data_IF_492590128215
#
_entry.id   IF_492590128215
#
_cell.length_a   1.000
_cell.length_b   1.000
_cell.length_c   1.000
_cell.angle_alpha   90.00
_cell.angle_beta   90.00
_cell.angle_gamma   90.00
#
_symmetry.space_group_name_H-M   'P 1'
#
loop_
_entity.id
_entity.type
_entity.pdbx_description
1 polymer ?
#
# COMPACT_ATOMS: atom_id res chain seq x y z
N UNK A 1 16.31 18.80 -33.51
CA UNK A 1 14.62 18.86 -34.16
C UNK A 1 14.35 17.30 -33.39
N UNK A 2 13.15 17.68 -32.70
CA UNK A 2 12.74 16.59 -31.64
C UNK A 2 11.87 15.55 -32.49
N UNK A 3 11.84 14.75 -32.26
CA UNK A 3 10.93 13.28 -32.73
C UNK A 3 9.57 14.09 -32.58
N UNK A 4 8.26 13.04 -33.29
CA UNK A 4 6.97 14.20 -33.43
C UNK A 4 6.28 13.13 -31.94
N UNK A 5 6.93 12.09 -31.86
CA UNK A 5 6.49 11.57 -30.69
C UNK A 5 6.22 12.18 -29.16
N UNK A 6 7.16 13.27 -29.46
CA UNK A 6 7.60 13.59 -27.90
C UNK A 6 6.74 14.88 -27.98
N UNK A 7 6.19 15.35 -28.65
CA UNK A 7 5.12 16.73 -28.99
C UNK A 7 3.75 16.16 -28.59
N UNK A 8 3.50 14.91 -28.67
CA UNK A 8 1.93 14.29 -28.77
C UNK A 8 1.88 14.17 -26.85
N UNK A 9 2.96 13.94 -26.32
CA UNK A 9 2.89 13.87 -24.53
C UNK A 9 2.65 15.12 -23.75
N UNK A 10 3.17 16.51 -24.77
CA UNK A 10 3.41 17.57 -23.99
C UNK A 10 2.13 18.47 -24.12
N UNK A 11 1.32 18.32 -25.37
CA UNK A 11 -0.22 19.16 -25.95
C UNK A 11 -1.53 18.25 -25.23
N UNK A 12 -1.58 17.13 -25.03
CA UNK A 12 -2.18 16.31 -24.16
C UNK A 12 -2.55 16.93 -22.70
N UNK A 13 -1.09 17.46 -22.08
CA UNK A 13 -0.77 17.63 -20.37
C UNK A 13 -1.22 18.53 -20.12
N UNK A 14 -1.81 19.66 -20.53
CA UNK A 14 -1.65 21.36 -20.68
C UNK A 14 -2.82 21.86 -20.77
N UNK A 15 -3.88 20.79 -21.14
CA UNK A 15 -5.34 21.76 -21.59
C UNK A 15 -6.39 20.48 -20.49
N UNK A 16 -6.09 20.12 -19.66
CA UNK A 16 -7.01 20.16 -18.50
C UNK A 16 -6.55 21.27 -17.09
N UNK A 17 -7.28 21.97 -16.73
CA UNK A 17 -7.05 22.58 -15.74
C UNK A 17 -7.27 21.21 -14.75
N UNK A 18 -6.58 21.53 -13.72
CA UNK A 18 -6.44 21.15 -12.65
C UNK A 18 -7.60 20.67 -11.96
N UNK A 19 -9.07 20.27 -12.64
CA UNK A 19 -10.65 19.89 -11.88
C UNK A 19 -10.02 19.39 -10.53
N UNK A 20 -10.39 20.40 -9.30
CA UNK A 20 -10.21 19.67 -7.94
C UNK A 20 -11.04 18.60 -7.65
N UNK A 21 -9.72 17.75 -7.87
CA UNK A 21 -9.72 15.86 -8.33
C UNK A 21 -11.02 15.36 -6.98
N UNK A 22 -12.24 14.97 -7.55
CA UNK A 22 -13.53 14.30 -7.57
C UNK A 22 -13.01 13.77 -6.03
N UNK A 23 -13.51 14.26 -4.85
CA UNK A 23 -12.32 13.67 -3.61
C UNK A 23 -12.56 12.15 -3.25
N UNK A 24 -11.60 11.52 -3.58
CA UNK A 24 -12.05 9.86 -3.39
C UNK A 24 -12.59 10.03 -1.87
N UNK A 25 -13.26 8.68 -1.72
CA UNK A 25 -13.42 8.26 0.00
C UNK A 25 -12.43 7.07 0.17
N UNK A 26 -11.33 7.82 1.38
CA UNK A 26 -10.95 6.59 2.05
C UNK A 26 -11.29 6.40 3.12
N UNK A 27 -11.59 5.24 3.24
CA UNK A 27 -11.92 4.30 4.96
C UNK A 27 -11.10 4.30 5.70
N UNK A 28 -11.38 4.48 6.85
CA UNK A 28 -10.61 4.38 8.24
C UNK A 28 -11.51 3.88 9.40
N UNK A 29 -10.88 2.83 9.72
CA UNK A 29 -11.17 2.11 11.18
C UNK A 29 -11.08 2.38 12.17
N UNK A 30 -11.88 2.32 12.99
CA UNK A 30 -11.55 2.65 14.68
C UNK A 30 -12.19 1.99 15.39
N UNK A 31 -11.94 1.26 16.57
CA UNK A 31 -12.66 0.15 17.32
C UNK A 31 -12.67 0.49 18.42
N UNK A 32 -13.62 0.56 19.15
CA UNK A 32 -14.20 1.19 20.64
C UNK A 32 -14.85 -0.46 21.62
N UNK A 33 -14.37 0.02 23.35
CA UNK A 33 -15.15 -1.03 24.27
C UNK A 33 -16.39 -0.72 23.50
N UNK A 34 -17.41 -1.70 24.03
CA UNK A 34 -19.04 -1.58 23.97
C UNK A 34 -19.67 -0.37 24.41
N UNK A 35 -19.23 0.02 25.80
CA UNK A 35 -19.67 1.13 26.47
C UNK A 35 -19.66 2.14 26.47
N UNK A 36 -17.97 2.73 25.57
CA UNK A 36 -17.49 4.14 24.94
C UNK A 36 -18.50 4.90 24.84
N UNK A 37 -18.23 6.28 25.63
CA UNK A 37 -18.85 7.43 25.48
C UNK A 37 -19.21 7.56 23.93
N UNK A 38 -18.04 7.08 22.68
CA UNK A 38 -18.59 7.38 21.11
C UNK A 38 -19.21 6.68 20.58
N UNK A 39 -19.67 5.27 21.30
CA UNK A 39 -20.80 4.49 20.46
C UNK A 39 -22.03 5.09 20.53
N UNK A 40 -23.01 5.02 20.03
CA UNK A 40 -24.04 5.29 19.65
C UNK A 40 -25.12 4.40 20.46
N UNK A 41 -26.06 5.14 21.31
CA UNK A 41 -26.68 4.07 22.09
C UNK A 41 -27.38 2.30 21.54
N UNK A 42 -28.10 2.99 20.30
CA UNK A 42 -28.96 2.30 19.57
C UNK A 42 -27.99 1.12 18.81
N UNK A 43 -26.53 1.39 19.08
CA UNK A 43 -25.77 0.44 18.24
C UNK A 43 -25.12 -0.63 19.73
N UNK A 44 -25.08 0.02 21.22
CA UNK A 44 -24.89 -1.08 21.94
C UNK A 44 -25.85 -2.49 21.80
N UNK A 45 -27.02 -2.23 21.95
CA UNK A 45 -28.01 -3.03 21.63
C UNK A 45 -27.44 -4.09 20.37
N UNK A 46 -27.79 -5.69 20.85
CA UNK A 46 -27.67 -6.55 19.11
C UNK A 46 -29.20 -6.89 18.73
N UNK A 47 -29.09 -6.95 17.57
CA UNK A 47 -30.37 -6.99 16.92
C UNK A 47 -30.42 -8.02 16.01
N UNK A 48 -31.83 -8.45 15.92
CA UNK A 48 -31.96 -9.48 15.47
C UNK A 48 -32.28 -8.66 13.65
N UNK A 49 -30.99 -9.15 12.95
CA UNK A 49 -31.17 -9.35 11.34
C UNK A 49 -32.16 -9.96 10.62
N UNK A 50 -32.75 -9.99 9.60
CA UNK A 50 -33.55 -10.22 8.74
C UNK A 50 -32.11 -11.08 7.54
N UNK A 51 -32.70 -12.75 7.54
CA UNK A 51 -31.75 -13.32 6.52
C UNK A 51 -31.69 -12.54 5.04
N UNK A 52 -30.33 -12.52 4.55
CA UNK A 52 -30.40 -12.35 3.11
C UNK A 52 -31.11 -13.51 2.38
N UNK A 53 -31.99 -13.08 1.44
CA UNK A 53 -32.67 -13.63 0.51
C UNK A 53 -32.44 -13.61 -0.83
N UNK A 54 -31.46 -12.40 -1.01
CA UNK A 54 -31.51 -12.07 -2.61
C UNK A 54 -31.32 -13.43 -3.11
N UNK A 55 -31.28 -13.46 -5.05
CA UNK A 55 -30.70 -14.13 -5.75
C UNK A 55 -29.52 -14.36 -5.53
N UNK A 56 -28.70 -13.32 -5.51
CA UNK A 56 -27.18 -13.01 -5.18
C UNK A 56 -26.26 -13.25 -4.44
N UNK A 57 -25.61 -14.43 -4.26
CA UNK A 57 -24.63 -14.91 -3.13
C UNK A 57 -23.84 -14.00 -3.13
N UNK A 58 -23.92 -13.65 -1.53
CA UNK A 58 -22.97 -12.88 -0.74
C UNK A 58 -21.55 -13.12 -0.61
N UNK A 59 -20.83 -12.46 0.33
CA UNK A 59 -19.10 -13.32 -0.19
C UNK A 59 -18.93 -14.42 1.33
N UNK A 60 -19.73 -14.78 2.01
CA UNK A 60 -20.13 -15.74 3.25
C UNK A 60 -21.50 -16.03 3.25
N UNK A 61 -21.63 -17.27 3.82
CA UNK A 61 -22.92 -17.35 4.22
C UNK A 61 -23.63 -17.28 5.16
N UNK A 62 -24.59 -17.12 5.75
CA UNK A 62 -25.50 -16.80 6.94
C UNK A 62 -25.35 -15.07 6.98
N UNK A 63 -25.07 -14.30 5.97
CA UNK A 63 -25.48 -13.33 5.80
C UNK A 63 -26.94 -12.51 6.39
N UNK A 64 -27.24 -11.19 7.29
CA UNK A 64 -28.51 -10.72 7.90
C UNK A 64 -28.35 -9.29 7.78
N UNK A 65 -29.26 -9.11 6.98
CA UNK A 65 -29.50 -7.71 6.81
C UNK A 65 -29.59 -6.74 8.08
N UNK A 66 -29.21 -5.64 7.79
CA UNK A 66 -29.15 -4.86 9.16
C UNK A 66 -29.27 -3.68 9.11
N UNK A 67 -28.74 -2.52 7.96
CA UNK A 67 -29.45 -1.36 7.65
C UNK A 67 -29.18 -1.28 6.17
N UNK A 68 -30.23 -0.31 6.08
CA UNK A 68 -30.14 0.03 4.36
C UNK A 68 -29.96 1.74 4.51
N UNK A 69 -28.80 2.07 3.61
CA UNK A 69 -28.74 3.61 3.31
C UNK A 69 -29.45 4.37 2.31
N UNK A 70 -29.52 5.77 1.99
CA UNK A 70 -30.00 6.68 1.39
C UNK A 70 -30.36 5.88 -0.36
N UNK A 71 -28.90 5.48 -1.16
CA UNK A 71 -28.81 5.00 -2.12
C UNK A 71 -29.32 3.68 -2.78
N UNK A 72 -29.81 2.79 -1.40
CA UNK A 72 -30.27 1.79 -1.59
C UNK A 72 -29.14 0.65 -1.37
N UNK A 73 -28.02 0.70 -1.40
CA UNK A 73 -27.17 -0.10 -0.61
C UNK A 73 -27.36 -0.58 0.77
N UNK A 74 -27.22 -2.26 0.56
CA UNK A 74 -27.59 -2.85 1.70
C UNK A 74 -26.49 -3.63 2.87
N UNK A 75 -26.71 -3.23 4.17
CA UNK A 75 -25.54 -3.56 5.11
C UNK A 75 -26.22 -4.95 5.48
N UNK A 76 -25.07 -5.60 5.54
CA UNK A 76 -25.32 -7.15 6.27
C UNK A 76 -24.14 -7.33 6.83
N UNK A 77 -24.09 -8.55 7.96
CA UNK A 77 -23.66 -8.90 9.05
C UNK A 77 -23.58 -10.72 8.97
N UNK A 78 -22.80 -10.95 9.21
CA UNK A 78 -22.79 -12.73 9.40
C UNK A 78 -21.95 -13.29 10.89
N UNK A 79 -21.91 -14.18 11.18
CA UNK A 79 -20.60 -15.12 12.10
C UNK A 79 -19.01 -14.53 11.07
N UNK A 80 -18.71 -14.29 10.43
CA UNK A 80 -18.08 -14.67 9.65
C UNK A 80 -17.27 -12.54 9.26
N UNK A 81 -17.92 -11.90 9.72
CA UNK A 81 -17.61 -10.14 9.30
C UNK A 81 -18.83 -9.82 8.59
N UNK A 82 -18.82 -8.58 7.84
CA UNK A 82 -19.78 -7.58 7.36
C UNK A 82 -19.42 -7.42 5.52
N UNK A 83 -20.70 -6.91 5.42
CA UNK A 83 -20.95 -6.93 4.07
C UNK A 83 -21.74 -5.83 3.54
N UNK A 84 -21.20 -5.04 2.23
CA UNK A 84 -21.94 -3.88 1.84
C UNK A 84 -22.41 -4.75 0.29
N UNK A 85 -24.14 -4.54 -0.04
CA UNK A 85 -24.19 -4.75 -1.07
C UNK A 85 -25.09 -3.63 -2.24
N UNK A 86 -24.41 -3.22 -2.89
CA UNK A 86 -24.91 -2.10 -3.49
C UNK A 86 -25.68 -2.33 -5.44
N UNK A 87 -26.40 -2.87 -5.02
CA UNK A 87 -27.21 -3.60 -6.51
C UNK A 87 -27.00 -2.26 -7.78
N UNK A 88 -26.72 -1.20 -7.20
CA UNK A 88 -26.32 0.13 -8.58
C UNK A 88 -25.12 0.50 -8.57
N UNK A 89 -24.04 -0.56 -7.61
CA UNK A 89 -22.76 -0.25 -8.14
C UNK A 89 -22.57 0.42 -10.07
N UNK A 90 -22.15 1.66 -10.12
CA UNK A 90 -21.49 1.57 -11.26
C UNK A 90 -20.74 0.33 -12.11
N UNK A 91 -19.70 -0.04 -11.01
CA UNK A 91 -18.15 -0.83 -11.08
C UNK A 91 -18.59 -2.30 -10.53
N UNK A 92 -18.63 -3.80 -11.13
CA UNK A 92 -19.01 -4.75 -10.85
C UNK A 92 -18.24 -5.22 -9.47
N UNK A 93 -17.05 -4.75 -9.16
CA UNK A 93 -15.91 -4.93 -7.78
C UNK A 93 -16.90 -4.17 -6.78
N UNK A 94 -17.41 -3.15 -6.81
CA UNK A 94 -18.09 -1.41 -5.88
C UNK A 94 -19.40 -2.76 -5.59
N UNK A 95 -20.11 -3.36 -6.38
CA UNK A 95 -21.29 -4.29 -6.06
C UNK A 95 -21.18 -5.16 -4.47
N UNK A 96 -19.83 -5.23 -4.16
CA UNK A 96 -19.94 -6.13 -2.68
C UNK A 96 -18.37 -5.53 -2.31
N UNK A 97 -18.86 -5.40 -0.79
CA UNK A 97 -17.41 -4.67 -0.17
C UNK A 97 -17.37 -5.40 0.99
N UNK A 98 -16.30 -6.26 1.52
CA UNK A 98 -16.04 -7.13 2.19
C UNK A 98 -15.28 -6.93 3.55
N UNK A 99 -15.90 -6.74 4.56
CA UNK A 99 -15.09 -6.51 6.08
C UNK A 99 -14.66 -7.61 6.90
N UNK A 100 -13.87 -7.75 6.98
CA UNK A 100 -12.89 -8.80 7.67
C UNK A 100 -12.21 -9.12 8.56
N UNK A 101 -12.21 -9.35 9.66
CA UNK A 101 -10.91 -9.34 10.49
C UNK A 101 -10.11 -7.77 11.25
N UNK A 102 -9.15 -7.70 12.21
CA UNK A 102 -9.02 -6.74 12.56
C UNK A 102 -8.51 -5.49 11.67
N UNK A 103 -8.47 -5.24 10.32
CA UNK A 103 -8.29 -4.33 9.44
C UNK A 103 -9.40 -3.59 9.89
N UNK A 104 -10.54 -4.26 9.60
CA UNK A 104 -12.37 -3.69 9.58
C UNK A 104 -12.61 -4.03 10.48
N UNK A 105 -12.80 -4.69 11.60
CA UNK A 105 -13.21 -5.33 12.62
C UNK A 105 -12.70 -5.63 13.88
N UNK A 106 -12.84 -5.41 15.16
CA UNK A 106 -13.03 -5.98 16.10
C UNK A 106 -12.58 -7.17 16.11
N UNK A 107 -14.21 -7.72 15.98
CA UNK A 107 -14.26 -9.44 15.71
C UNK A 107 -15.02 -9.62 14.99
N UNK A 108 -15.57 -10.68 14.11
CA UNK A 108 -15.76 -11.16 13.02
C UNK A 108 -17.60 -11.10 12.98
N UNK A 109 -18.28 -11.71 14.14
CA UNK A 109 -18.93 -12.13 14.80
C UNK A 109 -20.33 -10.90 14.94
N UNK A 110 -20.59 -9.67 13.62
CA UNK A 110 -21.74 -9.29 13.62
C UNK A 110 -22.70 -9.62 14.35
N UNK A 111 -23.66 -8.05 15.20
CA UNK A 111 -24.66 -8.62 15.93
C UNK A 111 -25.32 -6.96 15.68
N UNK A 112 -25.18 -5.70 15.13
CA UNK A 112 -25.98 -4.77 14.56
C UNK A 112 -24.78 -4.00 13.47
N UNK A 113 -25.78 -3.59 13.26
CA UNK A 113 -25.06 -2.15 11.74
C UNK A 113 -26.07 -0.94 12.31
N UNK A 114 -25.45 -0.15 12.24
CA UNK A 114 -26.15 1.50 11.92
C UNK A 114 -25.24 2.22 11.26
N UNK A 115 -25.64 3.11 10.05
CA UNK A 115 -25.22 3.84 8.97
C UNK A 115 -25.82 5.24 9.71
N UNK A 116 -24.95 5.80 9.38
CA UNK A 116 -25.35 8.14 9.46
C UNK A 116 -24.54 8.21 8.50
N UNK A 117 -25.41 9.03 7.51
CA UNK A 117 -24.96 9.51 6.55
C UNK A 117 -25.31 11.05 6.26
N UNK A 118 -24.29 12.14 6.03
CA UNK A 118 -24.64 13.55 6.29
C UNK A 118 -23.35 13.79 5.05
N UNK A 119 -23.98 14.64 3.71
CA UNK A 119 -23.49 14.86 3.31
C UNK A 119 -22.73 14.04 1.78
N UNK A 120 -21.10 13.80 1.25
CA UNK A 120 -20.20 13.19 1.20
C UNK A 120 -19.81 11.83 2.34
N UNK A 121 -19.85 11.88 3.76
CA UNK A 121 -19.27 11.21 4.82
C UNK A 121 -20.28 10.52 5.19
N UNK A 122 -19.67 9.30 4.94
CA UNK A 122 -20.66 7.97 5.99
C UNK A 122 -20.00 7.52 6.80
N UNK A 123 -20.50 7.04 7.93
CA UNK A 123 -20.32 6.56 9.22
C UNK A 123 -20.71 5.11 9.38
N UNK A 124 -20.28 4.20 9.53
CA UNK A 124 -21.01 2.66 9.60
C UNK A 124 -20.46 2.34 10.85
N UNK A 125 -20.81 2.10 12.13
CA UNK A 125 -21.02 1.66 13.52
C UNK A 125 -21.27 0.06 13.16
N UNK A 126 -20.81 -1.02 13.38
CA UNK A 126 -20.73 -2.51 13.80
C UNK A 126 -20.65 -2.86 14.87
N UNK A 127 -21.76 -3.32 15.20
CA UNK A 127 -21.62 -3.51 16.91
C UNK A 127 -20.80 -5.91 16.52
N UNK A 128 -19.66 -5.57 16.96
CA UNK A 128 -19.37 -7.28 16.86
C UNK A 128 -19.78 -7.75 18.38
N UNK A 129 -19.55 -8.77 18.75
CA UNK A 129 -19.76 -9.68 19.71
C UNK A 129 -18.65 -8.93 20.82
N UNK A 130 -17.80 -8.85 20.38
CA UNK A 130 -16.36 -7.98 21.53
C UNK A 130 -16.98 -6.94 21.72
N UNK A 131 -16.77 -5.81 20.60
CA UNK A 131 -17.00 -4.61 20.99
C UNK A 131 -17.33 -3.77 19.76
N UNK A 132 -17.40 -2.49 19.11
CA UNK A 132 -17.83 -2.24 18.07
C UNK A 132 -16.65 -0.99 16.97
N UNK A 133 -16.93 -1.74 15.83
CA UNK A 133 -16.17 -0.74 14.91
C UNK A 133 -16.90 0.02 14.53
N UNK A 134 -15.81 1.69 14.22
CA UNK A 134 -16.52 2.79 13.22
C UNK A 134 -15.72 2.49 12.04
N UNK A 135 -16.02 1.99 10.86
CA UNK A 135 -15.58 2.74 9.47
C UNK A 135 -16.22 3.63 8.99
N UNK A 136 -15.51 4.36 8.81
CA UNK A 136 -15.86 5.90 8.26
C UNK A 136 -15.16 6.26 6.49
N UNK A 137 -16.21 6.48 5.91
CA UNK A 137 -15.47 7.46 4.35
C UNK A 137 -15.31 8.60 4.59
N UNK A 138 -13.94 9.09 4.39
CA UNK A 138 -13.33 10.64 4.48
C UNK A 138 -13.11 11.03 3.01
N UNK A 139 -13.17 12.08 2.76
CA UNK A 139 -13.45 12.54 1.87
C UNK A 139 -11.80 12.94 1.81
N UNK A 140 -10.91 12.66 0.65
CA UNK A 140 -9.59 12.55 0.62
C UNK A 140 -8.94 12.86 -1.03
N UNK A 141 -8.08 14.55 -1.27
CA UNK A 141 -7.22 14.20 -2.21
C UNK A 141 -6.70 13.53 -2.47
N UNK A 142 -5.96 13.13 -3.99
CA UNK A 142 -4.52 12.10 -4.04
C UNK A 142 -3.63 12.81 -3.51
N UNK A 143 -3.51 13.92 -3.56
CA UNK A 143 -2.60 14.43 -2.88
C UNK A 143 -2.15 14.10 -1.21
N UNK A 144 -3.51 14.73 -0.50
CA UNK A 144 -3.32 14.01 1.13
C UNK A 144 -3.17 12.21 0.92
N UNK A 145 -4.03 11.73 0.18
CA UNK A 145 -3.69 10.24 -0.26
C UNK A 145 -2.38 9.75 -0.13
N UNK A 146 -1.51 10.76 -1.33
CA UNK A 146 -0.31 10.36 -1.18
C UNK A 146 0.58 10.50 -0.03
N UNK A 147 0.45 11.77 0.60
CA UNK A 147 1.20 12.39 1.88
C UNK A 147 0.87 10.90 3.34
N UNK A 148 -0.40 10.59 3.19
CA UNK A 148 -0.44 9.64 4.02
C UNK A 148 0.19 8.88 3.80
N UNK A 149 0.48 7.81 2.68
CA UNK A 149 1.09 6.55 2.63
C UNK A 149 3.12 7.47 2.32
N UNK A 150 3.47 8.31 1.86
CA UNK A 150 4.66 8.20 2.38
C UNK A 150 4.85 8.69 3.42
N UNK A 151 4.13 9.61 4.40
CA UNK A 151 4.99 9.84 5.73
C UNK A 151 4.60 8.25 6.69
N UNK A 152 4.05 7.08 6.35
CA UNK A 152 3.93 5.85 7.02
C UNK A 152 4.75 5.31 6.65
N UNK A 153 5.57 5.63 5.12
CA UNK A 153 6.29 4.22 4.64
C UNK A 153 8.43 4.89 5.57
N UNK A 154 7.64 6.53 4.90
CA UNK A 154 9.15 7.04 5.83
C UNK A 154 9.28 7.11 7.38
N UNK A 155 8.38 6.96 8.33
CA UNK A 155 8.39 6.03 9.54
C UNK A 155 8.73 5.01 9.98
N UNK A 156 7.82 4.19 9.26
CA UNK A 156 7.78 2.74 10.05
C UNK A 156 8.38 1.71 8.55
N UNK A 157 8.64 2.28 7.43
CA UNK A 157 9.46 0.87 6.33
C UNK A 157 10.78 1.38 6.22
N UNK A 158 11.59 2.73 6.04
CA UNK A 158 12.66 2.87 5.61
C UNK A 158 13.60 2.20 6.92
N UNK A 159 14.54 0.86 5.79
CA UNK A 159 15.75 0.25 6.94
C UNK A 159 16.81 0.51 6.04
N UNK A 160 17.45 1.50 6.02
CA UNK A 160 18.86 1.33 5.03
C UNK A 160 18.67 2.17 3.68
N UNK A 161 17.79 2.55 3.58
CA UNK A 161 17.25 3.59 2.18
C UNK A 161 16.51 2.34 1.86
N UNK A 162 15.88 1.21 1.67
CA UNK A 162 15.10 0.10 1.55
C UNK A 162 13.58 0.15 2.57
N UNK A 163 12.81 0.20 1.28
CA UNK A 163 11.22 0.03 1.92
C UNK A 163 11.20 -1.53 2.23
N UNK A 164 11.04 -1.85 2.95
CA UNK A 164 11.30 -2.78 4.13
C UNK A 164 9.93 -3.25 4.98
N UNK A 165 9.68 -3.94 5.22
CA UNK A 165 8.67 -5.02 6.27
C UNK A 165 8.52 -4.07 7.75
N UNK A 166 7.49 -3.93 7.56
CA UNK A 166 6.88 -3.19 9.29
C UNK A 166 6.28 -4.79 10.19
N UNK A 167 6.65 -4.55 11.29
CA UNK A 167 6.35 -5.60 12.06
C UNK A 167 5.93 -4.88 13.74
N UNK A 168 4.49 -5.03 14.02
CA UNK A 168 4.40 -4.87 15.52
C UNK A 168 4.47 -5.75 16.10
N UNK A 169 5.47 -5.31 17.11
CA UNK A 169 5.63 -6.32 18.39
C UNK A 169 3.95 -6.80 19.24
N UNK A 170 3.39 -5.74 19.33
CA UNK A 170 2.10 -5.39 19.71
C UNK A 170 1.55 -5.05 18.44
N UNK A 171 0.21 -5.93 18.34
CA UNK A 171 -0.73 -5.64 17.54
C UNK A 171 -1.67 -4.57 17.55
N UNK A 172 -1.49 -3.85 16.77
CA UNK A 172 -2.19 -2.23 16.75
C UNK A 172 -1.43 -1.30 17.41
N UNK A 173 -0.07 -1.59 18.42
CA UNK A 173 0.51 -0.63 18.66
C UNK A 173 2.14 -0.19 17.79
N UNK A 174 1.57 1.06 16.93
CA UNK A 174 2.29 1.75 15.84
C UNK A 174 3.31 1.66 16.54
N UNK A 175 3.97 2.41 18.03
CA UNK A 175 4.95 2.49 18.63
C UNK A 175 6.10 1.05 18.62
N UNK A 176 5.39 0.25 18.62
CA UNK A 176 5.94 -1.38 18.87
C UNK A 176 6.69 -1.56 17.54
N UNK A 177 6.81 -0.64 16.83
CA UNK A 177 7.23 -1.07 15.04
C UNK A 177 8.76 -1.36 15.08
N UNK A 178 9.27 -2.50 14.04
CA UNK A 178 10.04 -2.98 14.15
C UNK A 178 10.39 -2.98 12.37
N UNK A 179 11.47 -2.38 12.34
CA UNK A 179 11.69 -2.49 10.35
C UNK A 179 12.50 -3.58 10.41
N UNK A 180 11.79 -4.76 9.65
CA UNK A 180 12.60 -5.92 9.47
C UNK A 180 12.68 -6.17 7.45
N UNK A 181 13.89 -7.08 7.74
CA UNK A 181 14.62 -7.48 6.32
C UNK A 181 12.98 -8.27 5.63
N UNK A 182 12.79 -8.11 3.98
CA UNK A 182 11.53 -8.85 3.90
C UNK A 182 12.27 -9.21 2.45
N UNK A 183 12.10 -10.37 1.90
CA UNK A 183 11.79 -10.89 0.44
C UNK A 183 11.21 -10.16 -0.89
N UNK A 184 11.04 -8.64 -0.64
CA UNK A 184 10.56 -8.01 -1.52
C UNK A 184 11.08 -6.16 -1.48
N UNK A 185 12.21 -6.30 -0.46
CA UNK A 185 13.10 -4.72 0.20
C UNK A 185 13.30 -4.04 -1.33
N UNK A 186 13.86 -5.20 -2.22
CA UNK A 186 14.11 -4.31 -3.41
C UNK A 186 12.70 -4.14 -4.16
N UNK A 187 11.82 -4.82 -4.61
CA UNK A 187 10.72 -4.34 -5.27
C UNK A 187 9.42 -2.98 -4.72
N UNK A 188 9.81 -2.98 -3.56
CA UNK A 188 8.61 -2.01 -2.89
C UNK A 188 9.70 -1.31 -2.63
N UNK A 189 11.48 -1.19 -2.90
CA UNK A 189 12.09 0.49 -3.08
C UNK A 189 11.78 0.60 -4.63
N UNK A 190 11.55 -0.30 -5.22
CA UNK A 190 11.58 0.48 -6.62
C UNK A 190 10.26 0.66 -7.14
N UNK A 191 9.40 0.12 -6.80
CA UNK A 191 7.78 0.54 -6.69
C UNK A 191 8.11 2.10 -5.66
N UNK A 192 8.46 2.24 -4.76
CA UNK A 192 8.72 3.38 -3.90
C UNK A 192 9.34 4.45 -5.06
N UNK A 193 10.11 4.15 -5.22
CA UNK A 193 11.29 5.40 -6.26
C UNK A 193 10.62 5.40 -7.96
N UNK A 194 9.87 4.47 -7.97
CA UNK A 194 8.56 5.12 -9.44
C UNK A 194 7.77 5.98 -8.52
N UNK A 195 7.04 6.25 -7.86
CA UNK A 195 6.00 6.48 -7.17
C UNK A 195 6.40 8.13 -7.18
N UNK A 196 7.89 8.48 -6.65
CA UNK A 196 8.16 9.94 -5.98
C UNK A 196 9.21 10.08 -7.03
N UNK A 197 9.01 9.63 -8.23
CA UNK A 197 9.12 10.18 -9.75
C UNK A 197 8.33 10.64 -10.57
N UNK A 198 7.33 9.78 -10.41
CA UNK A 198 6.31 10.67 -10.81
C UNK A 198 5.87 11.95 -9.78
N UNK A 199 5.88 11.33 -8.38
CA UNK A 199 5.62 12.57 -7.71
C UNK A 199 6.10 14.01 -8.20
N UNK A 200 7.54 13.90 -8.53
CA UNK A 200 8.51 14.77 -8.96
C UNK A 200 8.46 15.33 -9.89
N UNK A 201 7.77 14.41 -11.50
CA UNK A 201 7.50 14.95 -12.75
C UNK A 201 6.27 15.81 -12.59
N UNK A 202 5.33 15.49 -11.55
CA UNK A 202 3.71 16.84 -11.44
C UNK A 202 4.33 17.58 -10.72
N UNK A 203 4.76 17.64 -9.29
CA UNK A 203 4.59 18.73 -8.20
C UNK A 203 6.02 19.44 -8.46
N UNK A 204 7.02 18.93 -9.01
CA UNK A 204 8.86 19.25 -9.00
C UNK A 204 9.36 19.26 -7.36
N UNK A 205 8.83 19.03 -6.33
CA UNK A 205 8.66 19.03 -4.93
C UNK A 205 10.08 18.88 -4.96
N UNK A 206 10.97 19.20 -4.17
CA UNK A 206 12.46 19.03 -3.65
C UNK A 206 12.14 18.01 -2.91
N UNK A 207 11.58 17.90 -2.00
CA UNK A 207 11.22 16.48 -1.34
C UNK A 207 11.36 15.34 -2.15
N UNK A 208 10.06 15.03 -3.52
CA UNK A 208 10.35 13.96 -4.04
C UNK A 208 11.64 13.67 -4.91
N UNK A 209 11.97 14.41 -4.86
CA UNK A 209 13.43 14.34 -5.34
C UNK A 209 14.47 13.55 -4.56
N UNK A 210 14.41 14.11 -3.06
CA UNK A 210 15.25 13.84 -2.33
C UNK A 210 15.47 11.92 -2.07
N UNK A 211 13.72 11.69 -1.64
CA UNK A 211 13.43 10.27 -1.38
C UNK A 211 13.60 9.09 -2.77
N UNK A 212 13.38 9.86 -4.32
CA UNK A 212 13.74 8.99 -5.47
C UNK A 212 15.13 8.84 -5.56
N UNK A 213 16.04 9.60 -4.91
CA UNK A 213 17.60 9.77 -5.11
C UNK A 213 18.06 8.69 -3.84
N UNK A 214 17.18 8.64 -2.97
CA UNK A 214 17.69 7.56 -1.93
C UNK A 214 17.46 6.43 -2.02
N UNK A 215 15.69 5.96 -2.38
CA UNK A 215 15.46 4.70 -2.89
C UNK A 215 16.43 4.47 -4.48
N UNK A 216 16.90 5.48 -5.29
CA UNK A 216 17.42 5.10 -6.35
C UNK A 216 18.90 3.84 -5.57
N UNK A 217 19.74 4.69 -4.75
CA UNK A 217 20.85 4.63 -3.94
C UNK A 217 20.64 2.96 -3.46
N UNK A 218 19.50 3.14 -2.55
CA UNK A 218 19.54 1.81 -1.80
C UNK A 218 19.03 0.51 -3.34
N UNK A 219 18.56 0.44 -4.25
CA UNK A 219 18.74 -0.24 -5.63
C UNK A 219 20.30 -0.61 -6.01
N UNK A 220 20.98 0.72 -6.55
CA UNK A 220 21.89 0.77 -6.82
C UNK A 220 22.79 -0.60 -5.68
N UNK A 221 22.76 0.36 -4.10
CA UNK A 221 23.77 -0.75 -3.13
C UNK A 221 22.80 -2.51 -3.00
N UNK A 222 22.33 -2.58 -3.22
CA UNK A 222 21.78 -3.97 -3.87
C UNK A 222 22.76 -4.74 -5.10
N UNK A 223 22.72 -4.07 -6.26
CA UNK A 223 23.98 -5.03 -7.17
C UNK A 223 25.17 -4.39 -6.15
N UNK A 224 25.73 -3.37 -6.00
CA UNK A 224 27.18 -3.47 -5.13
C UNK A 224 27.22 -4.49 -3.95
N UNK A 225 26.24 -4.86 -3.12
CA UNK A 225 27.07 -5.25 -2.16
C UNK A 225 27.13 -6.97 -2.27
N UNK A 226 26.75 -7.70 -3.55
CA UNK A 226 26.74 -8.63 -3.71
C UNK A 226 28.32 -9.08 -4.25
N UNK A 227 28.77 -8.29 -4.86
CA UNK A 227 30.43 -8.08 -5.86
C UNK A 227 30.22 -8.93 -6.67
N UNK A 228 29.33 -8.97 -7.35
CA UNK A 228 29.05 -9.87 -8.66
C UNK A 228 28.31 -9.00 -9.29
N UNK A 229 28.75 -8.64 -10.55
CA UNK A 229 28.47 -7.26 -11.42
C UNK A 229 27.41 -8.27 -12.14
N UNK A 230 26.22 -7.67 -12.08
CA UNK A 230 24.55 -7.67 -12.81
C UNK A 230 23.96 -8.14 -12.03
N UNK A 231 24.40 -8.92 -10.37
CA UNK A 231 23.56 -9.92 -9.73
C UNK A 231 22.96 -8.90 -8.31
N UNK A 232 21.86 -8.32 -8.42
CA UNK A 232 21.51 -7.81 -7.10
C UNK A 232 20.77 -8.78 -5.64
N UNK A 233 21.10 -8.77 -4.88
CA UNK A 233 20.82 -8.83 -3.94
C UNK A 233 19.12 -8.75 -3.35
N UNK A 234 18.37 -9.64 -2.75
CA UNK A 234 17.09 -9.28 -2.71
C UNK A 234 16.83 -8.06 -1.41
N UNK A 235 17.81 -8.22 -0.51
CA UNK A 235 17.66 -7.20 0.77
C UNK A 235 19.53 -7.63 1.18
N UNK A 236 19.32 -6.59 2.42
CA UNK A 236 20.90 -6.87 3.27
C UNK A 236 20.53 -6.39 4.45
N UNK A 237 21.12 -6.83 5.60
CA UNK A 237 21.08 -6.61 7.21
C UNK A 237 22.52 -6.16 7.39
N UNK A 238 22.88 -5.86 8.61
CA UNK A 238 23.92 -5.48 9.24
C UNK A 238 24.70 -6.28 10.27
N UNK A 239 25.52 -6.64 10.40
CA UNK A 239 26.10 -7.09 11.36
C UNK A 239 25.76 -7.64 12.54
N UNK A 240 25.44 -6.46 12.97
CA UNK A 240 24.32 -5.87 14.35
C UNK A 240 22.86 -6.23 14.22
N UNK A 241 22.43 -6.56 13.56
CA UNK A 241 20.85 -7.17 12.80
C UNK A 241 20.72 -8.38 13.03
N UNK A 242 19.31 -8.56 13.56
CA UNK A 242 19.37 -10.46 13.46
C UNK A 242 19.06 -10.77 11.78
N UNK A 243 19.96 -11.52 11.52
CA UNK A 243 19.72 -12.65 10.41
C UNK A 243 18.40 -13.46 10.22
N UNK A 244 17.58 -13.23 9.10
CA UNK A 244 16.71 -13.60 9.15
C UNK A 244 16.88 -15.41 9.00
N UNK A 245 15.91 -16.16 9.78
CA UNK A 245 15.91 -17.52 9.18
C UNK A 245 15.98 -18.37 8.08
N UNK A 246 15.23 -17.45 6.79
CA UNK A 246 14.90 -17.76 5.48
C UNK A 246 15.72 -17.26 4.23
N UNK A 247 15.84 -18.09 3.47
CA UNK A 247 16.13 -17.80 2.41
C UNK A 247 18.25 -17.99 2.75
N UNK A 248 18.71 -17.38 1.59
CA UNK A 248 20.35 -18.06 1.55
C UNK A 248 20.91 -16.48 2.05
N UNK A 249 22.12 -16.43 2.97
CA UNK A 249 22.38 -14.57 2.81
C UNK A 249 23.86 -15.49 3.20
N UNK A 250 24.79 -14.55 2.63
CA UNK A 250 26.29 -14.22 2.48
C UNK A 250 26.71 -13.33 2.81
N UNK A 251 27.76 -13.31 3.85
CA UNK A 251 28.42 -12.51 4.45
C UNK A 251 29.63 -11.77 3.39
N UNK A 252 29.57 -9.90 3.62
CA UNK A 252 30.27 -9.42 2.82
C UNK A 252 31.95 -9.56 3.43
N UNK A 253 32.70 -9.29 2.44
CA UNK A 253 33.97 -9.54 2.56
C UNK A 253 34.66 -8.83 3.69
N UNK A 254 34.33 -7.84 3.94
CA UNK A 254 34.51 -6.99 5.54
C UNK A 254 33.86 -7.38 6.88
N UNK A 255 32.70 -8.13 6.50
CA UNK A 255 32.32 -8.78 7.47
C UNK A 255 31.10 -8.04 8.80
N UNK A 256 30.66 -6.80 7.58
CA UNK A 256 30.19 -5.61 7.92
C UNK A 256 28.16 -6.08 7.69
N UNK A 257 28.28 -6.66 6.77
CA UNK A 257 26.91 -7.21 6.35
C UNK A 257 26.83 -8.44 6.07
N UNK A 258 25.32 -8.72 6.14
CA UNK A 258 25.20 -9.78 5.16
C UNK A 258 23.91 -9.54 3.94
N UNK A 259 24.21 -10.34 2.95
CA UNK A 259 23.07 -9.74 1.46
C UNK A 259 22.23 -10.97 1.12
N UNK A 260 20.77 -10.56 1.36
CA UNK A 260 20.48 -12.12 0.77
C UNK A 260 20.54 -12.48 -0.59
N UNK A 261 20.87 -13.33 -1.09
CA UNK A 261 20.51 -13.73 -2.50
C UNK A 261 19.17 -14.39 -3.23
N UNK A 262 19.06 -15.34 -4.14
CA UNK A 262 17.67 -15.74 -4.21
C UNK A 262 16.37 -14.89 -4.91
N UNK A 263 17.28 -14.17 -5.67
CA UNK A 263 16.50 -12.57 -6.43
C UNK A 263 15.65 -12.94 -7.24
N UNK A 264 14.48 -12.76 -6.89
CA UNK A 264 13.31 -13.48 -8.43
C UNK A 264 12.98 -12.65 -8.99
N UNK A 265 12.04 -12.61 -10.33
CA UNK A 265 12.11 -12.14 -11.29
C UNK A 265 11.26 -11.15 -11.24
N UNK A 266 10.37 -11.06 -10.40
CA UNK A 266 8.89 -9.89 -10.04
C UNK A 266 10.20 -8.89 -9.65
N UNK A 267 11.21 -8.98 -8.83
CA UNK A 267 12.06 -7.80 -8.29
C UNK A 267 12.61 -7.34 -9.50
N UNK A 268 13.06 -7.88 -10.63
CA UNK A 268 13.87 -6.99 -11.72
C UNK A 268 13.28 -6.26 -12.68
N UNK A 269 11.52 -7.05 -12.64
CA UNK A 269 10.55 -6.51 -13.35
C UNK A 269 10.58 -5.00 -12.28
N UNK A 270 10.46 -5.41 -11.12
CA UNK A 270 10.64 -3.76 -10.79
C UNK A 270 11.67 -3.01 -10.77
N UNK A 271 12.83 -3.16 -10.59
CA UNK A 271 14.32 -2.54 -11.04
C UNK A 271 14.08 -1.63 -12.42
N UNK A 272 13.95 -2.68 -12.65
CA UNK A 272 14.25 -1.81 -14.44
C UNK A 272 13.16 -1.23 -15.07
N UNK A 273 11.92 -1.37 -14.21
CA UNK A 273 10.17 -0.25 -14.21
C UNK A 273 11.01 0.95 -13.63
N UNK A 274 11.35 1.03 -12.24
CA UNK A 274 12.07 2.27 -11.34
C UNK A 274 12.96 2.73 -12.28
N UNK A 275 14.11 2.30 -12.21
CA UNK A 275 15.10 2.56 -13.39
C UNK A 275 14.90 3.26 -14.37
N UNK A 276 13.89 3.39 -15.47
CA UNK A 276 13.25 3.80 -16.43
C UNK A 276 12.80 5.10 -15.70
N UNK A 277 11.87 4.93 -14.98
CA UNK A 277 10.99 6.30 -14.68
C UNK A 277 11.85 6.66 -14.14
N UNK A 278 12.77 6.67 -12.99
CA UNK A 278 13.66 7.48 -12.25
C UNK A 278 14.75 7.83 -13.53
N UNK A 279 15.31 7.44 -14.23
CA UNK A 279 16.16 7.75 -15.24
C UNK A 279 15.57 9.23 -16.39
N UNK A 280 13.98 9.00 -16.62
CA UNK A 280 13.52 9.80 -17.56
C UNK A 280 12.86 11.21 -16.87
N UNK A 281 12.16 10.75 -15.74
CA UNK A 281 11.60 11.73 -14.62
C UNK A 281 12.51 12.78 -14.17
N UNK A 282 13.40 11.93 -13.31
CA UNK A 282 13.99 12.38 -11.73
C UNK A 282 15.61 13.28 -11.99
N UNK A 283 16.11 11.82 -12.99
CA UNK A 283 17.63 11.67 -12.38
C UNK A 283 18.51 12.90 -13.52
N UNK A 284 19.79 13.37 -12.73
CA UNK A 284 20.45 13.85 -13.62
C UNK A 284 21.81 13.29 -14.36
N UNK A 285 22.75 13.66 -14.20
CA UNK A 285 23.55 13.22 -15.74
C UNK A 285 24.07 11.63 -14.76
N UNK A 286 24.64 12.46 -13.62
CA UNK A 286 25.25 11.24 -13.23
C UNK A 286 24.66 10.08 -12.54
N UNK A 287 23.38 10.26 -11.98
CA UNK A 287 22.28 9.25 -12.13
C UNK A 287 22.31 8.36 -13.10
N UNK A 288 21.94 9.15 -14.20
CA UNK A 288 21.33 8.36 -15.54
C UNK A 288 22.64 7.87 -15.86
N UNK A 289 23.88 8.12 -15.30
CA UNK A 289 25.06 6.90 -16.40
C UNK A 289 25.16 5.88 -15.06
N UNK A 290 24.57 6.22 -14.08
CA UNK A 290 24.45 4.86 -12.93
C UNK A 290 23.93 3.73 -13.36
N UNK A 291 22.52 4.35 -13.98
CA UNK A 291 21.81 3.58 -14.15
C UNK A 291 21.80 2.96 -15.06
N UNK A 292 22.46 3.85 -16.34
CA UNK A 292 22.74 2.92 -17.45
C UNK A 292 23.63 1.73 -17.28
N UNK A 293 24.72 2.18 -16.57
CA UNK A 293 25.79 0.63 -15.78
C UNK A 293 25.18 -0.13 -15.86
N UNK A 294 24.29 -0.23 -14.27
CA UNK A 294 23.75 -1.16 -13.34
C UNK A 294 22.80 -2.19 -14.50
N UNK A 295 21.79 -0.90 -15.02
CA UNK A 295 21.47 -1.92 -16.22
C UNK A 295 21.73 -2.66 -17.53
N UNK A 296 22.65 -2.19 -17.95
CA UNK A 296 23.70 -3.13 -18.79
C UNK A 296 24.50 -4.47 -18.06
N UNK A 297 24.83 -4.17 -16.71
CA UNK A 297 25.58 -5.30 -16.12
C UNK A 297 24.17 -6.65 -15.81
N UNK A 298 22.93 -5.58 -14.90
CA UNK A 298 22.08 -7.15 -14.97
C UNK A 298 21.92 -7.59 -16.38
N UNK A 299 21.34 -6.90 -17.71
CA UNK A 299 21.31 -7.57 -18.12
C UNK A 299 21.99 -8.78 -18.96
N UNK A 300 23.52 -8.48 -18.72
CA UNK A 300 24.40 -9.09 -19.65
C UNK A 300 24.42 -10.45 -18.24
N UNK A 301 24.27 -10.23 -17.24
CA UNK A 301 24.19 -11.08 -16.07
C UNK A 301 22.93 -12.02 -16.28
N UNK A 302 22.04 -11.68 -16.79
CA UNK A 302 21.05 -11.91 -17.16
C UNK A 302 21.10 -13.69 -18.45
N UNK A 303 21.28 -12.57 -19.44
CA UNK A 303 22.53 -13.50 -21.02
C UNK A 303 23.08 -14.35 -20.66
N UNK A 304 23.90 -14.06 -19.83
CA UNK A 304 25.08 -14.96 -19.70
C UNK A 304 24.30 -16.40 -18.82
N UNK A 305 23.45 -16.24 -18.12
CA UNK A 305 22.77 -17.43 -16.95
C UNK A 305 21.79 -18.09 -17.54
N UNK A 306 21.44 -17.51 -18.84
CA UNK A 306 19.72 -18.00 -19.06
C UNK A 306 20.30 -19.04 -20.03
#
# INVERSE_FOLDING_TARGET
MMSPVRLLFWTIGLMLPACPGIAQTQKFASHFPIEAPEVPAEVRAEVRGTPWQNAERGPVNGLKTFALEKSGAVWLGSDEGAARFDPHAAFRWDRWQYFYGRRWLLDDHVRNIRVEESGERRKVWIRTQRGVSLIEWRPMTLEDKAKYFDERIEQRHVRHGLVAGSHLRVAGDLSSNEKVSNDNDGLWTAIYLGAQAYRYAVTHEPEARARAQRALRALLRLEEITGVPGLPARSFVSAEEPLPGSGVWHPTPDGRWYWKGDTSSDELVGHYFAYAACFDLVAGDQEKEAIRKVVARITDYLIKND
#
